data_IF_060373726980
#
_entry.id   IF_060373726980
#
_cell.length_a   1.000
_cell.length_b   1.000
_cell.length_c   1.000
_cell.angle_alpha   90.00
_cell.angle_beta   90.00
_cell.angle_gamma   90.00
#
_symmetry.space_group_name_H-M   'P 1'
#
loop_
_entity.id
_entity.type
_entity.pdbx_description
1 polymer ?
#
# COMPACT_ATOMS: atom_id res chain seq x y z
N UNK A 1 13.79 -0.29 -13.95
CA UNK A 1 13.06 -1.67 -12.91
C UNK A 1 13.11 -2.93 -13.63
N UNK A 2 13.63 -4.75 -13.22
CA UNK A 2 13.18 -5.11 -13.86
C UNK A 2 11.60 -5.44 -14.31
N UNK A 3 11.16 -6.51 -15.64
CA UNK A 3 9.70 -6.77 -15.74
C UNK A 3 9.20 -7.51 -14.84
N UNK A 4 9.84 -8.25 -13.87
CA UNK A 4 8.96 -8.77 -12.73
C UNK A 4 9.53 -7.92 -11.80
N UNK A 5 8.67 -7.77 -10.88
CA UNK A 5 9.34 -6.95 -9.55
C UNK A 5 8.24 -6.86 -8.71
N UNK A 6 8.35 -7.29 -7.45
CA UNK A 6 7.70 -6.37 -6.15
C UNK A 6 7.92 -5.71 -5.49
N UNK A 7 7.60 -4.14 -5.08
CA UNK A 7 7.82 -3.00 -4.60
C UNK A 7 6.95 -3.33 -3.24
N UNK A 8 7.91 -3.20 -1.96
CA UNK A 8 6.79 -3.81 -0.57
C UNK A 8 7.22 -3.22 0.19
N UNK A 9 6.61 -2.56 0.99
CA UNK A 9 7.42 -1.94 2.25
C UNK A 9 6.29 -0.73 3.09
N UNK A 10 6.51 -0.10 3.74
CA UNK A 10 6.15 1.34 4.15
C UNK A 10 6.35 2.06 3.97
N UNK A 11 5.26 3.07 2.87
CA UNK A 11 5.72 4.32 2.34
C UNK A 11 5.66 5.34 2.71
N UNK A 12 5.05 5.92 4.19
CA UNK A 12 4.25 7.03 4.94
C UNK A 12 4.28 7.85 4.49
N UNK A 13 3.40 7.60 2.77
CA UNK A 13 2.57 8.28 2.06
C UNK A 13 1.04 8.26 2.13
N UNK A 14 0.23 9.35 1.57
CA UNK A 14 -1.39 8.78 1.86
C UNK A 14 -1.77 9.37 -0.10
N UNK A 15 -2.63 8.72 -0.19
CA UNK A 15 -3.37 8.94 -1.65
C UNK A 15 -4.38 8.58 -1.66
N UNK A 16 -5.94 9.11 -2.31
CA UNK A 16 -6.56 8.34 -2.40
C UNK A 16 -7.10 6.99 -3.31
N UNK A 17 -5.67 6.34 -3.97
CA UNK A 17 -5.96 5.51 -4.89
C UNK A 17 -5.55 4.49 -4.28
N UNK A 18 -5.02 3.90 -2.96
CA UNK A 18 -4.82 3.19 -1.91
C UNK A 18 -5.75 3.66 -0.25
N UNK A 19 -5.77 4.95 -0.54
CA UNK A 19 -6.71 4.99 1.26
C UNK A 19 -7.79 6.25 0.20
N UNK A 20 -8.89 5.49 0.36
CA UNK A 20 -10.10 6.38 0.00
C UNK A 20 -10.34 7.34 0.70
N UNK A 21 -9.91 7.38 1.65
CA UNK A 21 -10.46 8.30 2.88
C UNK A 21 -9.75 9.32 2.92
N UNK A 22 -8.82 9.74 2.30
CA UNK A 22 -8.08 10.92 2.64
C UNK A 22 -8.72 11.58 0.84
N UNK A 23 -8.45 12.75 1.32
CA UNK A 23 -9.00 13.77 0.32
C UNK A 23 -8.00 14.16 -0.76
N UNK A 24 -7.04 14.27 -0.28
CA UNK A 24 -6.14 14.34 -0.92
C UNK A 24 -4.74 13.74 -0.78
N UNK A 25 -3.69 13.57 -1.96
CA UNK A 25 -2.76 13.16 -1.70
C UNK A 25 -1.80 14.05 -0.89
N UNK A 26 -0.24 13.06 -0.08
CA UNK A 26 0.44 13.95 0.69
C UNK A 26 1.44 14.02 -0.10
N UNK A 27 1.98 15.24 0.25
CA UNK A 27 3.13 16.10 -0.92
C UNK A 27 3.89 15.63 -1.83
N UNK A 28 4.53 13.99 -1.38
CA UNK A 28 5.40 13.12 -2.19
C UNK A 28 4.27 12.47 -2.82
N UNK A 29 3.50 11.59 -2.49
CA UNK A 29 2.51 10.69 -3.11
C UNK A 29 2.22 10.89 -4.47
N UNK A 30 1.87 12.42 -4.86
CA UNK A 30 1.28 11.84 -6.31
C UNK A 30 2.40 12.06 -7.74
N UNK A 31 3.62 12.60 -7.23
CA UNK A 31 5.19 12.34 -7.76
C UNK A 31 5.44 10.58 -7.93
N UNK A 32 5.04 10.03 -6.62
CA UNK A 32 5.23 8.60 -6.40
C UNK A 32 4.42 7.59 -7.44
N UNK A 33 2.96 8.49 -7.29
CA UNK A 33 1.77 7.64 -7.89
C UNK A 33 2.49 7.74 -9.57
N UNK A 34 3.01 8.88 -10.25
CA UNK A 34 3.19 9.11 -11.47
C UNK A 34 4.87 8.68 -11.97
N UNK A 35 5.16 8.09 -10.62
CA UNK A 35 6.51 7.50 -10.89
C UNK A 35 6.24 6.21 -11.35
N UNK A 36 5.43 5.50 -10.28
CA UNK A 36 4.68 4.15 -10.11
C UNK A 36 3.72 3.97 -11.85
N UNK A 37 3.09 5.08 -12.19
CA UNK A 37 2.23 4.79 -13.65
C UNK A 37 3.98 4.46 -14.63
N UNK A 38 4.63 5.02 -15.03
CA UNK A 38 6.03 5.13 -15.71
C UNK A 38 6.53 4.41 -15.85
N UNK A 39 6.57 2.82 -14.76
CA UNK A 39 6.95 1.87 -14.58
C UNK A 39 6.21 0.64 -14.48
N UNK A 40 4.95 0.75 -15.11
CA UNK A 40 3.80 -0.18 -15.16
C UNK A 40 3.82 -1.19 -13.30
N UNK A 41 4.19 0.05 -12.64
CA UNK A 41 3.62 -0.76 -11.16
C UNK A 41 2.32 -0.69 -11.01
N UNK A 42 1.81 -1.74 -10.71
CA UNK A 42 0.37 -1.82 -9.82
C UNK A 42 -0.10 -1.82 -8.77
N UNK A 43 -0.69 -1.40 -8.08
CA UNK A 43 -1.25 -1.71 -6.42
C UNK A 43 -2.38 -2.88 -6.55
N UNK A 44 -1.56 -3.93 -5.54
CA UNK A 44 -1.87 -4.62 -5.25
C UNK A 44 -2.53 -4.93 -3.93
N UNK A 45 -2.75 -4.12 -3.48
CA UNK A 45 -3.31 -3.74 -2.11
C UNK A 45 -4.94 -4.26 -2.56
N UNK A 46 -6.03 -4.50 -1.54
CA UNK A 46 -7.17 -4.24 -1.39
C UNK A 46 -7.17 -2.84 -0.62
N UNK A 47 -7.99 -1.71 -1.83
CA UNK A 47 -8.20 -0.89 -1.85
C UNK A 47 -8.87 -0.21 -0.68
N UNK A 48 -7.83 0.67 0.26
CA UNK A 48 -8.75 0.91 1.70
C UNK A 48 -8.49 0.14 3.08
N UNK A 49 -7.78 -0.80 2.61
CA UNK A 49 -7.94 -1.83 3.49
C UNK A 49 -6.71 -1.63 4.52
N UNK A 50 -7.01 -1.09 5.91
CA UNK A 50 -5.53 -0.50 6.62
C UNK A 50 -4.81 -0.93 7.05
N UNK A 51 -3.36 -0.54 7.27
CA UNK A 51 -2.26 -1.32 7.54
C UNK A 51 -1.52 -0.98 8.75
N UNK A 52 -1.90 0.73 9.40
CA UNK A 52 -1.39 1.09 10.01
C UNK A 52 -2.23 1.74 11.41
N UNK A 53 -1.72 1.64 12.36
CA UNK A 53 -3.26 1.92 13.33
C UNK A 53 -2.32 3.05 14.84
N UNK A 54 -3.14 3.61 15.07
CA UNK A 54 -2.62 4.55 16.03
C UNK A 54 -3.59 4.50 17.22
N UNK A 55 -3.16 4.50 18.84
CA UNK A 55 -4.42 4.43 19.93
C UNK A 55 -5.27 5.37 19.86
N UNK A 56 -4.95 6.42 19.14
CA UNK A 56 -5.85 7.63 19.26
C UNK A 56 -6.59 7.93 18.37
N UNK A 57 -6.99 7.00 16.80
CA UNK A 57 -6.79 7.69 15.89
C UNK A 57 -8.53 6.35 15.71
N UNK A 58 -9.45 7.26 15.26
CA UNK A 58 -10.59 6.16 15.35
C UNK A 58 -10.46 4.90 13.31
N UNK A 59 -9.72 5.38 13.06
CA UNK A 59 -9.75 4.97 11.56
C UNK A 59 -8.05 4.65 11.66
N UNK A 60 -7.53 3.35 11.03
CA UNK A 60 -6.22 3.41 10.73
C UNK A 60 -5.66 4.07 9.19
N UNK A 61 -4.64 4.06 8.89
CA UNK A 61 -4.45 4.52 7.55
C UNK A 61 -3.43 3.37 6.98
N UNK A 62 -3.44 3.74 5.55
CA UNK A 62 -3.06 2.71 4.42
C UNK A 62 -1.59 2.80 3.98
N UNK A 63 -0.06 2.46 4.64
CA UNK A 63 1.07 3.00 4.46
C UNK A 63 1.98 1.81 4.09
N UNK A 64 1.47 0.48 4.49
CA UNK A 64 2.08 -0.66 3.60
C UNK A 64 1.48 -0.63 2.57
N UNK A 65 2.15 -0.48 1.50
CA UNK A 65 1.33 -0.55 0.33
C UNK A 65 2.70 -2.22 -0.45
N UNK A 66 2.16 -2.52 -1.94
CA UNK A 66 2.15 -3.63 -2.34
C UNK A 66 1.98 -3.15 -4.01
N UNK A 67 3.14 -3.00 -4.70
CA UNK A 67 3.31 -2.95 -5.75
C UNK A 67 3.38 -4.19 -6.85
N UNK A 68 3.25 -4.55 -8.14
CA UNK A 68 3.74 -5.55 -9.08
C UNK A 68 3.97 -4.77 -10.30
N UNK A 69 5.11 -5.46 -11.10
CA UNK A 69 5.16 -5.48 -12.42
C UNK A 69 5.08 -7.00 -12.93
N UNK A 70 4.40 -7.61 -13.90
CA UNK A 70 5.03 -8.76 -14.46
C UNK A 70 4.65 -9.94 -13.53
N UNK A 71 3.97 -9.68 -12.05
CA UNK A 71 3.80 -10.73 -11.47
C UNK A 71 3.05 -10.56 -10.98
N UNK A 72 1.76 -11.42 -10.67
CA UNK A 72 0.07 -11.61 -10.25
C UNK A 72 0.49 -11.68 -8.84
N UNK A 73 -0.79 -11.80 -8.36
CA UNK A 73 -0.66 -11.92 -6.50
C UNK A 73 -1.96 -11.86 -6.23
N UNK A 74 -2.13 -12.72 -5.35
CA UNK A 74 -3.46 -13.73 -5.41
C UNK A 74 -3.78 -12.98 -3.62
N UNK A 75 -4.80 -13.36 -3.06
CA UNK A 75 -4.89 -13.43 -2.02
C UNK A 75 -4.52 -12.37 -1.05
N UNK A 76 -4.25 -11.19 -1.79
CA UNK A 76 -3.95 -10.19 -0.53
C UNK A 76 -4.53 -9.55 0.69
N UNK A 77 -3.88 -9.90 1.63
CA UNK A 77 -4.58 -9.38 2.71
C UNK A 77 -3.70 -9.17 3.80
N UNK A 78 -4.00 -8.30 4.92
CA UNK A 78 -3.66 -7.80 5.82
C UNK A 78 -3.96 -9.07 7.22
N UNK A 79 -2.57 -9.05 8.27
CA UNK A 79 -2.12 -10.30 9.20
C UNK A 79 -2.93 -10.12 10.47
N UNK A 80 -3.37 -10.71 10.91
CA UNK A 80 -4.11 -10.55 12.38
C UNK A 80 -3.16 -9.80 13.04
N UNK A 81 -3.08 -8.69 14.06
CA UNK A 81 -2.74 -7.65 15.00
C UNK A 81 -1.12 -8.69 15.61
N UNK A 82 0.30 -8.27 15.51
CA UNK A 82 1.24 -8.90 15.73
C UNK A 82 2.06 -8.37 17.45
N UNK A 83 1.11 -7.38 17.56
CA UNK A 83 1.83 -6.37 18.77
C UNK A 83 2.55 -5.22 18.46
N UNK A 84 2.50 -5.01 16.85
CA UNK A 84 2.87 -4.08 16.17
C UNK A 84 1.98 -2.56 16.27
N UNK A 85 1.79 -1.79 16.00
CA UNK A 85 1.06 -0.68 14.87
C UNK A 85 0.55 -0.97 13.46
N UNK A 86 1.58 -1.62 13.32
CA UNK A 86 1.43 -2.30 11.74
C UNK A 86 1.14 -3.19 11.79
N UNK A 87 0.49 -4.11 10.91
CA UNK A 87 -0.01 -5.45 10.43
C UNK A 87 0.36 -5.64 9.47
N UNK A 88 1.15 -6.85 9.60
CA UNK A 88 1.89 -7.30 8.47
C UNK A 88 0.90 -7.44 7.08
N UNK A 89 1.46 -8.35 6.06
CA UNK A 89 0.53 -8.11 4.85
C UNK A 89 1.45 -9.45 4.28
N UNK A 90 0.35 -10.00 3.86
CA UNK A 90 0.25 -11.74 2.79
C UNK A 90 -0.24 -11.41 1.32
N UNK A 91 0.68 -12.35 0.59
CA UNK A 91 -0.36 -12.68 -0.48
C UNK A 91 0.61 -14.24 -1.16
N UNK A 92 -0.06 -14.84 -2.47
CA UNK A 92 0.76 -15.86 -2.99
C UNK A 92 1.39 -15.17 -4.36
N UNK A 93 2.25 -15.37 -5.09
CA UNK A 93 2.76 -15.32 -6.16
C UNK A 93 2.68 -16.27 -6.73
#
# INVERSE_FOLDING_TARGET
>A
IPKSTILLGDFNIHHPVWEPSTGSPSPRAQLFKEWLDSKDLYLSNRIGEETFFRPHLERGSVLDLTFTRGIETINWQTTPNIGSDHLGITFTI
#
